data_IF_485943994846
#
_entry.id   IF_485943994846
#
_cell.length_a   1.000
_cell.length_b   1.000
_cell.length_c   1.000
_cell.angle_alpha   90.00
_cell.angle_beta   90.00
_cell.angle_gamma   90.00
#
_symmetry.space_group_name_H-M   'P 1'
#
loop_
_entity.id
_entity.type
_entity.pdbx_description
1 polymer ?
#
# COMPACT_ATOMS: atom_id res chain seq x y z
N UNK A 1 -16.41 31.63 -16.92
CA UNK A 1 -15.78 30.02 -17.46
C UNK A 1 -14.58 31.08 -17.89
N UNK A 2 -13.47 30.06 -17.57
CA UNK A 2 -12.87 29.08 -16.61
C UNK A 2 -11.85 29.81 -16.27
N UNK A 3 -11.40 29.08 -14.77
CA UNK A 3 -10.63 29.10 -13.85
C UNK A 3 -9.97 27.55 -13.76
N UNK A 4 -9.09 27.48 -14.97
CA UNK A 4 -8.24 26.12 -14.36
C UNK A 4 -7.16 26.92 -13.92
N UNK A 5 -6.74 26.82 -12.98
CA UNK A 5 -5.36 26.69 -11.92
C UNK A 5 -5.19 25.28 -12.24
N UNK A 6 -3.92 24.55 -12.42
CA UNK A 6 -3.16 23.63 -11.67
C UNK A 6 -3.21 23.36 -10.34
N UNK A 7 -3.96 22.65 -9.59
CA UNK A 7 -3.82 22.40 -7.86
C UNK A 7 -2.34 21.72 -8.18
N UNK A 8 -1.68 22.70 -7.95
CA UNK A 8 0.12 22.47 -7.12
C UNK A 8 0.03 22.52 -5.94
N UNK A 9 -0.63 21.45 -4.89
CA UNK A 9 -0.73 20.82 -4.22
C UNK A 9 -0.21 19.68 -3.83
N UNK A 10 0.19 18.92 -2.78
CA UNK A 10 1.05 17.81 -2.20
C UNK A 10 0.14 16.59 -2.64
N UNK A 11 -0.12 16.06 -3.63
CA UNK A 11 -0.59 15.01 -4.00
C UNK A 11 -0.48 13.54 -2.94
N UNK A 12 -1.28 13.08 -2.69
CA UNK A 12 -0.95 12.50 -1.56
C UNK A 12 -0.60 10.85 -1.88
N UNK A 13 0.85 11.45 -2.03
CA UNK A 13 1.63 9.43 -2.53
C UNK A 13 1.73 8.75 -1.79
N UNK A 14 0.04 7.97 -1.75
CA UNK A 14 0.58 6.56 -1.49
C UNK A 14 1.87 5.56 -1.11
N UNK A 15 1.97 5.20 -0.28
CA UNK A 15 3.45 3.73 -0.70
C UNK A 15 3.04 2.59 -0.82
N UNK A 16 4.20 2.00 -1.65
CA UNK A 16 3.95 1.02 -2.15
C UNK A 16 5.27 0.33 -1.79
N UNK A 17 5.08 -1.32 -1.29
CA UNK A 17 5.96 -1.92 -1.07
C UNK A 17 5.79 -3.19 -1.79
N UNK A 18 6.80 -4.47 -2.05
CA UNK A 18 6.83 -5.39 -2.71
C UNK A 18 7.75 -6.34 -2.21
N UNK A 19 8.02 -7.85 -2.34
CA UNK A 19 9.17 -8.80 -1.95
C UNK A 19 8.78 -9.77 -2.87
N UNK A 20 9.93 -9.86 -2.81
CA UNK A 20 9.69 -11.77 -3.37
C UNK A 20 11.18 -12.45 -2.82
N UNK A 21 10.69 -13.65 -2.20
CA UNK A 21 11.82 -14.59 -1.26
C UNK A 21 11.17 -15.49 -1.09
N UNK A 22 11.42 -16.68 -1.85
CA UNK A 22 10.99 -17.85 -2.37
C UNK A 22 11.83 -18.71 -0.74
N UNK A 23 10.46 -19.58 -0.15
CA UNK A 23 10.87 -20.13 1.41
C UNK A 23 10.69 -19.26 2.67
N UNK A 24 10.45 -17.57 2.44
CA UNK A 24 10.67 -16.85 3.09
C UNK A 24 9.13 -16.70 3.44
N UNK A 25 8.34 -16.42 4.91
CA UNK A 25 6.98 -16.26 5.17
C UNK A 25 6.81 -14.22 4.49
N UNK A 26 7.09 -14.30 3.06
CA UNK A 26 6.94 -12.66 2.15
C UNK A 26 5.64 -11.85 3.07
N UNK A 27 4.48 -12.12 3.46
CA UNK A 27 3.15 -11.92 4.30
C UNK A 27 3.64 -10.58 5.35
N UNK A 28 4.61 -11.31 6.23
CA UNK A 28 5.44 -10.44 7.64
C UNK A 28 6.04 -9.47 7.05
N UNK A 29 6.90 -9.40 5.88
CA UNK A 29 8.13 -8.87 5.56
C UNK A 29 7.25 -7.42 4.87
N UNK A 30 5.94 -7.67 4.27
CA UNK A 30 5.05 -7.15 3.37
C UNK A 30 4.61 -5.99 4.07
N UNK A 31 3.99 -6.46 5.41
CA UNK A 31 4.06 -5.83 6.55
C UNK A 31 4.17 -4.83 6.98
N UNK A 32 5.68 -5.42 7.44
CA UNK A 32 6.36 -4.41 8.15
C UNK A 32 6.88 -3.37 7.32
N UNK A 33 7.09 -3.34 5.80
CA UNK A 33 7.22 -2.33 4.64
C UNK A 33 6.45 -1.30 4.32
N UNK A 34 5.02 -2.20 4.26
CA UNK A 34 3.90 -1.02 4.59
C UNK A 34 3.90 -0.30 6.02
N UNK A 35 3.94 -0.70 6.96
CA UNK A 35 3.84 0.04 8.38
C UNK A 35 5.09 0.72 8.44
N UNK A 36 6.36 0.54 7.82
CA UNK A 36 7.54 1.55 7.83
C UNK A 36 6.71 2.88 7.08
N UNK A 37 6.12 2.73 5.52
CA UNK A 37 5.59 4.06 5.11
C UNK A 37 4.64 4.21 5.35
N UNK A 38 3.98 4.24 7.04
CA UNK A 38 2.54 4.71 7.40
C UNK A 38 2.88 6.57 7.48
N UNK A 39 3.09 7.00 7.21
CA UNK A 39 3.62 8.28 7.40
C UNK A 39 2.93 8.95 5.80
N UNK A 40 3.25 8.15 4.49
CA UNK A 40 3.18 7.80 3.07
C UNK A 40 1.19 8.30 3.22
N UNK A 41 0.21 7.65 3.87
CA UNK A 41 -0.86 7.43 4.01
C UNK A 41 -1.22 6.63 4.98
N UNK A 42 -2.41 7.24 6.25
CA UNK A 42 -3.18 6.62 6.97
C UNK A 42 -4.77 6.19 6.72
N UNK A 43 -5.17 6.15 5.89
CA UNK A 43 -6.35 5.99 5.50
C UNK A 43 -6.51 4.61 5.35
N UNK A 44 -5.92 3.89 4.82
CA UNK A 44 -5.75 2.45 4.10
C UNK A 44 -5.02 1.87 3.80
N UNK A 45 -4.75 0.82 3.89
CA UNK A 45 -3.76 -0.42 4.05
C UNK A 45 -4.16 -1.50 3.15
N UNK A 46 -3.53 -2.21 2.15
CA UNK A 46 -3.52 -3.89 1.65
C UNK A 46 -2.45 -4.22 1.21
N UNK A 47 -2.31 -5.81 1.03
CA UNK A 47 -1.33 -6.43 0.70
C UNK A 47 -1.93 -7.80 -0.25
N UNK A 48 -1.49 -8.04 -1.25
CA UNK A 48 -1.22 -9.08 -1.78
C UNK A 48 -0.81 -10.41 -1.49
N UNK A 49 -0.25 -11.83 -1.55
CA UNK A 49 0.24 -12.24 -0.98
C UNK A 49 0.17 -13.65 -2.37
N UNK A 50 0.96 -13.95 -2.52
CA UNK A 50 1.06 -15.54 -3.79
C UNK A 50 2.15 -16.58 -3.12
N UNK A 51 1.54 -17.98 -3.17
CA UNK A 51 2.58 -19.29 -2.67
C UNK A 51 2.50 -20.14 -4.30
N UNK A 52 2.32 -19.23 -5.45
CA UNK A 52 2.16 -19.92 -6.61
C UNK A 52 1.23 -20.68 -7.28
N UNK A 53 0.12 -20.90 -6.37
CA UNK A 53 -1.31 -21.58 -6.49
C UNK A 53 -2.36 -20.79 -6.26
N UNK A 54 -2.39 -20.28 -5.11
CA UNK A 54 -3.00 -19.21 -4.57
C UNK A 54 -2.42 -17.69 -4.30
N UNK A 55 -3.70 -16.29 -4.34
CA UNK A 55 -3.24 -15.54 -3.79
C UNK A 55 -4.43 -14.57 -2.77
N UNK A 56 -3.42 -14.56 -1.41
CA UNK A 56 -4.60 -14.12 -0.59
C UNK A 56 -4.26 -11.92 -0.56
N UNK A 57 -5.21 -11.90 -0.60
CA UNK A 57 -5.92 -10.79 -0.34
C UNK A 57 -6.27 -9.92 0.78
N UNK A 58 -5.76 -8.86 1.60
CA UNK A 58 -5.87 -8.12 2.83
C UNK A 58 -6.10 -6.82 2.27
N UNK A 59 -7.25 -5.87 2.99
CA UNK A 59 -7.13 -4.46 2.86
C UNK A 59 -7.85 -4.26 3.75
N UNK A 60 -6.99 -3.40 4.49
CA UNK A 60 -7.85 -1.97 5.85
C UNK A 60 -8.17 -0.85 5.52
N UNK A 61 -9.16 -0.58 5.70
CA UNK A 61 -9.33 1.24 5.65
C UNK A 61 -9.18 1.27 7.37
N UNK A 62 -9.07 2.29 7.54
CA UNK A 62 -9.11 3.04 8.84
C UNK A 62 -9.93 4.02 9.05
N UNK A 63 -11.41 4.33 8.28
CA UNK A 63 -12.83 4.73 8.20
C UNK A 63 -13.49 3.61 7.97
N UNK A 64 -14.11 2.90 8.58
CA UNK A 64 -15.77 3.05 9.03
C UNK A 64 -15.83 2.24 10.29
#
# INVERSE_FOLDING_TARGET
MISCMPDDGPHEECGVFGVYAPGEVVSKLTYYGLFALQHRGQESAGMAVGDGERITVLTRRTHE
#
